data_IF_810700964545
#
_entry.id   IF_810700964545
#
_cell.length_a   1.000
_cell.length_b   1.000
_cell.length_c   1.000
_cell.angle_alpha   90.00
_cell.angle_beta   90.00
_cell.angle_gamma   90.00
#
_symmetry.space_group_name_H-M   'P 1'
#
loop_
_entity.id
_entity.type
_entity.pdbx_description
1 polymer ?
#
# COMPACT_ATOMS: atom_id res chain seq x y z
N UNK A 1 2.97 -29.67 -0.46
CA UNK A 1 3.13 -29.30 0.71
C UNK A 1 3.21 -27.49 0.29
N UNK A 2 1.76 -27.46 0.83
CA UNK A 2 1.28 -25.77 0.41
C UNK A 2 2.02 -24.66 1.02
N UNK A 3 2.87 -24.00 0.71
CA UNK A 3 3.60 -22.83 1.62
C UNK A 3 1.94 -21.91 1.40
N UNK A 4 1.16 -21.54 2.45
CA UNK A 4 0.80 -20.49 2.86
C UNK A 4 1.51 -19.66 3.16
N UNK A 5 2.07 -19.09 2.87
CA UNK A 5 3.21 -17.80 2.67
C UNK A 5 1.90 -17.07 3.28
N UNK A 6 3.27 -15.98 4.54
CA UNK A 6 3.16 -15.38 5.59
C UNK A 6 1.82 -13.94 5.09
N UNK A 7 0.61 -13.88 4.24
CA UNK A 7 0.14 -12.74 3.74
C UNK A 7 -0.18 -11.93 4.96
N UNK A 8 -0.44 -12.15 5.91
CA UNK A 8 -0.79 -11.20 7.28
C UNK A 8 0.54 -11.01 7.94
N UNK A 9 1.78 -10.55 7.31
CA UNK A 9 2.76 -10.29 8.36
C UNK A 9 3.28 -8.65 7.82
N UNK A 10 3.05 -7.76 8.39
CA UNK A 10 3.18 -6.02 7.55
C UNK A 10 4.27 -5.78 6.94
N UNK A 11 4.21 -5.44 5.51
CA UNK A 11 5.36 -5.34 4.51
C UNK A 11 5.64 -3.89 4.48
N UNK A 12 6.78 -3.47 4.64
CA UNK A 12 7.76 -2.02 4.09
C UNK A 12 8.21 -1.92 3.02
N UNK A 13 7.48 -0.76 2.06
CA UNK A 13 7.80 -0.72 0.59
C UNK A 13 9.00 1.01 1.24
N UNK A 14 9.54 0.74 0.11
CA UNK A 14 10.23 1.99 0.10
C UNK A 14 9.96 2.65 -0.99
N UNK A 15 10.21 4.10 -1.48
CA UNK A 15 9.93 5.07 -2.54
C UNK A 15 10.09 4.35 -3.26
N UNK A 16 8.26 4.28 -4.43
CA UNK A 16 8.76 3.57 -5.70
C UNK A 16 7.44 2.98 -6.43
N UNK A 17 7.16 2.46 -7.26
CA UNK A 17 6.09 1.94 -7.66
C UNK A 17 6.03 0.05 -7.31
N UNK A 18 5.28 0.14 -7.07
CA UNK A 18 4.42 -1.66 -6.49
C UNK A 18 3.05 -2.27 -7.65
N UNK A 19 3.01 -3.43 -7.80
CA UNK A 19 1.99 -3.79 -8.00
C UNK A 19 1.53 -4.85 -7.40
N UNK A 20 -0.03 -4.68 -7.15
CA UNK A 20 -0.50 -5.77 -6.47
C UNK A 20 -0.72 -7.23 -6.97
N UNK A 21 -0.74 -7.99 -6.45
CA UNK A 21 -0.43 -9.56 -7.29
C UNK A 21 0.86 -10.25 -7.01
N UNK A 22 2.00 -8.86 -7.11
CA UNK A 22 3.33 -9.01 -7.67
C UNK A 22 4.28 -8.64 -6.62
N UNK A 23 3.95 -7.37 -5.51
CA UNK A 23 4.83 -6.90 -4.80
C UNK A 23 4.39 -6.92 -3.65
N UNK A 24 3.03 -6.93 -3.78
CA UNK A 24 2.01 -7.05 -1.99
C UNK A 24 0.72 -8.17 -2.71
N UNK A 25 0.45 -9.01 -2.12
CA UNK A 25 -0.69 -10.27 -2.39
C UNK A 25 -2.20 -9.02 -2.17
N UNK A 26 -2.95 -9.31 -2.43
CA UNK A 26 -4.34 -8.91 -2.74
C UNK A 26 -4.98 -8.98 -1.45
N UNK A 27 -5.16 -8.12 -0.53
CA UNK A 27 -6.04 -7.57 0.79
C UNK A 27 -6.65 -6.21 1.21
N UNK A 28 -7.30 -5.87 1.99
CA UNK A 28 -7.31 -4.49 3.08
C UNK A 28 -5.96 -4.19 3.22
N UNK A 29 -5.65 -2.95 3.06
CA UNK A 29 -4.26 -2.48 3.64
C UNK A 29 -4.50 -1.43 4.56
N UNK A 30 -3.81 -0.77 5.99
CA UNK A 30 -3.85 -0.07 6.66
C UNK A 30 -2.28 0.64 5.78
N UNK A 31 -1.99 1.80 5.02
CA UNK A 31 -0.96 2.21 4.90
C UNK A 31 -0.49 3.20 6.01
N UNK A 32 0.75 3.31 6.82
CA UNK A 32 1.22 3.97 7.73
C UNK A 32 2.53 4.34 7.13
N UNK A 33 2.82 5.95 7.42
CA UNK A 33 4.26 6.22 7.08
C UNK A 33 5.28 5.58 8.01
N UNK A 34 6.35 5.70 7.77
CA UNK A 34 7.70 5.55 8.61
C UNK A 34 8.47 6.44 8.07
N UNK A 35 8.09 7.50 7.79
CA UNK A 35 9.25 8.66 7.68
C UNK A 35 8.78 9.75 7.61
N UNK A 36 8.91 11.19 7.25
CA UNK A 36 8.33 12.30 7.42
C UNK A 36 6.97 12.56 6.73
N UNK A 37 6.37 11.37 5.96
CA UNK A 37 5.46 11.64 5.73
C UNK A 37 5.45 12.28 3.99
N UNK A 38 4.28 11.48 3.15
CA UNK A 38 4.24 11.62 1.46
C UNK A 38 3.21 11.52 0.98
N UNK A 39 3.03 11.66 -0.04
CA UNK A 39 2.08 11.59 -1.52
C UNK A 39 1.88 9.70 -1.35
N UNK A 40 0.82 9.28 -1.09
CA UNK A 40 0.74 7.88 -1.42
C UNK A 40 -0.72 7.99 -2.47
N UNK A 41 -0.56 7.20 -3.38
CA UNK A 41 -1.35 7.19 -5.26
C UNK A 41 -1.67 5.69 -5.25
N UNK A 42 -3.05 4.93 -5.29
CA UNK A 42 -3.22 4.11 -6.05
C UNK A 42 -4.32 4.12 -7.38
N UNK A 43 -3.50 3.43 -8.34
CA UNK A 43 -4.07 3.31 -8.96
C UNK A 43 -5.38 1.82 -9.43
N UNK A 44 -6.17 1.93 -9.81
CA UNK A 44 -6.99 0.36 -10.57
C UNK A 44 -5.82 -0.24 -11.60
N UNK A 45 -5.88 -1.59 -12.00
CA UNK A 45 -5.39 -1.78 -12.63
C UNK A 45 -6.32 -1.45 -14.13
N UNK A 46 -7.32 -1.15 -14.05
CA UNK A 46 -7.72 0.27 -15.46
C UNK A 46 -7.10 1.46 -15.34
N UNK A 47 -6.29 1.88 -14.68
CA UNK A 47 -5.71 3.01 -14.83
C UNK A 47 -6.79 4.75 -13.92
N UNK A 48 -7.38 3.93 -12.95
CA UNK A 48 -8.73 4.85 -12.20
C UNK A 48 -7.83 5.44 -11.06
N UNK A 49 -8.21 6.34 -10.52
CA UNK A 49 -7.77 6.97 -9.23
C UNK A 49 -8.55 6.25 -8.20
N UNK A 50 -7.89 5.18 -7.25
CA UNK A 50 -8.34 5.09 -6.45
C UNK A 50 -8.06 5.84 -4.63
N UNK A 51 -7.27 6.24 -4.73
CA UNK A 51 -6.38 6.42 -3.23
C UNK A 51 -5.72 7.60 -3.90
N UNK A 52 -5.62 8.81 -3.54
CA UNK A 52 -4.60 9.97 -3.40
C UNK A 52 -4.90 10.68 -2.27
N UNK A 53 -4.00 10.47 -1.42
CA UNK A 53 -3.50 11.23 0.37
C UNK A 53 -2.24 11.48 0.41
N UNK A 54 -2.10 12.19 1.51
CA UNK A 54 -0.24 12.75 1.80
C UNK A 54 -0.57 11.87 3.30
N UNK A 55 0.30 10.61 3.38
CA UNK A 55 0.65 9.86 4.55
C UNK A 55 1.20 10.78 5.65
N UNK A 56 1.29 10.74 7.08
CA UNK A 56 1.84 10.93 7.92
C UNK A 56 1.24 12.36 8.63
N UNK A 57 2.21 13.02 9.70
CA UNK A 57 1.27 13.89 10.90
C UNK A 57 0.65 15.14 9.66
N UNK A 58 1.26 15.53 8.63
CA UNK A 58 1.11 16.89 7.84
C UNK A 58 0.00 16.68 6.74
N UNK A 59 -0.85 14.97 7.03
CA UNK A 59 -1.84 14.48 6.03
C UNK A 59 -2.72 13.76 7.02
N UNK A 60 -3.52 12.98 6.77
CA UNK A 60 -4.30 11.86 7.16
C UNK A 60 -3.60 11.45 8.20
N UNK A 61 -2.41 10.71 8.14
CA UNK A 61 -1.71 9.96 9.19
C UNK A 61 -1.60 8.62 8.65
N UNK A 62 -2.93 7.96 8.46
CA UNK A 62 -3.09 6.68 8.27
C UNK A 62 -4.04 6.41 6.72
N UNK A 63 -3.64 5.69 6.15
CA UNK A 63 -4.88 5.31 5.16
C UNK A 63 -5.79 3.64 5.04
N UNK A 64 -6.84 3.48 5.26
CA UNK A 64 -7.30 2.26 4.85
C UNK A 64 -7.78 1.85 3.45
N UNK A 65 -7.53 1.25 2.80
CA UNK A 65 -7.90 0.99 0.82
C UNK A 65 -7.83 -0.62 1.41
N UNK A 66 -8.29 -1.18 0.13
CA UNK A 66 -8.69 -2.40 -0.67
C UNK A 66 -7.58 -2.31 -1.85
N UNK A 67 -6.94 -3.57 -1.56
CA UNK A 67 -5.75 -3.50 -2.58
C UNK A 67 -6.04 -4.69 -3.81
N UNK A 68 -6.29 -4.03 -4.28
CA UNK A 68 -7.15 -5.87 -5.86
C UNK A 68 -6.19 -6.20 -7.11
N UNK A 69 -5.80 -7.02 -7.40
CA UNK A 69 -5.00 -7.42 -7.96
C UNK A 69 -5.14 -6.51 -9.26
N UNK A 70 -3.36 -6.48 -9.89
CA UNK A 70 -2.77 -5.20 -10.91
C UNK A 70 -2.88 -3.98 -10.64
N UNK A 71 -3.81 -3.69 -9.09
CA UNK A 71 -3.65 -1.99 -8.46
C UNK A 71 -1.76 -1.15 -8.30
N UNK A 72 -1.68 -0.37 -8.93
CA UNK A 72 -0.42 0.25 -8.72
C UNK A 72 -0.54 1.10 -7.43
N UNK A 73 0.55 0.85 -6.85
CA UNK A 73 0.81 1.54 -5.34
C UNK A 73 2.09 2.87 -6.03
N UNK A 74 2.15 4.24 -5.75
CA UNK A 74 3.23 4.77 -6.23
C UNK A 74 3.12 5.96 -4.56
N UNK A 75 4.75 5.66 -4.17
CA UNK A 75 5.03 6.15 -3.02
C UNK A 75 6.19 7.25 -2.73
N UNK A 76 6.32 8.33 -2.41
CA UNK A 76 7.58 8.92 -2.58
C UNK A 76 8.30 8.74 -1.47
N UNK A 77 7.78 8.35 -0.15
CA UNK A 77 8.71 7.58 1.18
C UNK A 77 8.43 6.63 1.47
N UNK A 78 9.17 5.87 2.07
CA UNK A 78 8.77 4.29 2.70
C UNK A 78 7.43 4.40 3.37
N UNK A 79 6.30 3.44 3.25
CA UNK A 79 5.16 3.30 3.57
C UNK A 79 5.05 1.93 4.70
N UNK A 80 4.86 1.76 5.40
CA UNK A 80 4.38 0.29 5.84
C UNK A 80 2.85 -0.16 6.00
N UNK A 81 2.42 -1.18 5.09
CA UNK A 81 1.79 -1.56 4.53
C UNK A 81 1.27 -3.21 5.95
N UNK A 82 -0.05 -2.23 6.16
CA UNK A 82 -0.51 -3.65 7.23
C UNK A 82 -1.70 -3.72 7.05
N UNK A 83 -1.66 -5.26 6.73
CA UNK A 83 -3.04 -6.49 6.16
C UNK A 83 -3.97 -6.27 7.66
N UNK A 84 -5.27 -6.21 6.82
CA UNK A 84 -5.91 -6.09 7.90
C UNK A 84 -7.29 -7.42 7.74
N UNK A 85 -7.59 -7.73 8.71
CA UNK A 85 -8.79 -8.91 8.75
C UNK A 85 -9.45 -8.28 8.56
#
# INVERSE_FOLDING_TARGET
MQVREKMDDPKTLNAGQYTVGIDLPVSRYKATNIGSGSNFVVHSASGDLKVNTILGANGSGDYTFYAEDGDTLITEEAVKMIPMK
#
